data_IF_936559508882
#
_entry.id   IF_936559508882
#
_cell.length_a   1.000
_cell.length_b   1.000
_cell.length_c   1.000
_cell.angle_alpha   90.00
_cell.angle_beta   90.00
_cell.angle_gamma   90.00
#
_symmetry.space_group_name_H-M   'P 1'
#
loop_
_entity.id
_entity.type
_entity.pdbx_description
1 polymer ?
#
# COMPACT_ATOMS: atom_id res chain seq x y z
N UNK A 1 1.96 -13.29 -11.95
CA UNK A 1 1.95 -13.30 -10.52
C UNK A 1 1.30 -11.91 -9.71
N UNK A 2 1.93 -10.95 -10.87
CA UNK A 2 1.53 -9.43 -10.23
C UNK A 2 -0.52 -9.37 -10.80
N UNK A 3 -0.35 -10.51 -11.87
CA UNK A 3 -2.44 -10.68 -11.80
C UNK A 3 -2.97 -11.23 -11.37
N UNK A 4 -2.43 -12.02 -9.75
CA UNK A 4 -3.24 -12.86 -8.43
C UNK A 4 -3.11 -11.12 -7.63
N UNK A 5 -2.14 -10.88 -7.05
CA UNK A 5 -2.07 -9.67 -6.54
C UNK A 5 -3.47 -8.76 -6.60
N UNK A 6 -3.49 -8.39 -8.10
CA UNK A 6 -4.62 -7.64 -8.70
C UNK A 6 -5.68 -8.10 -8.80
N UNK A 7 -5.74 -9.28 -9.03
CA UNK A 7 -7.34 -10.18 -8.60
C UNK A 7 -7.84 -10.40 -6.96
N UNK A 8 -6.77 -10.63 -5.84
CA UNK A 8 -6.86 -10.63 -5.01
C UNK A 8 -7.24 -8.93 -4.33
N UNK A 9 -6.96 -8.17 -4.71
CA UNK A 9 -7.17 -6.82 -4.18
C UNK A 9 -8.74 -6.27 -4.40
N UNK A 10 -9.11 -6.55 -5.96
CA UNK A 10 -10.05 -6.37 -6.69
C UNK A 10 -11.51 -6.90 -6.26
N UNK A 11 -10.83 -8.26 -5.83
CA UNK A 11 -12.37 -9.33 -4.90
C UNK A 11 -12.53 -8.75 -3.57
N UNK A 12 -11.65 -8.01 -2.75
CA UNK A 12 -11.65 -7.87 -2.16
C UNK A 12 -12.41 -6.26 -1.58
N UNK A 13 -12.31 -5.33 -2.45
CA UNK A 13 -13.30 -4.22 -2.86
C UNK A 13 -14.46 -4.76 -3.43
N UNK A 14 -14.55 -5.46 -4.31
CA UNK A 14 -16.33 -5.70 -4.98
C UNK A 14 -16.77 -6.49 -4.03
N UNK A 15 -16.44 -7.29 -2.44
CA UNK A 15 -17.02 -7.90 -1.79
C UNK A 15 -17.58 -6.71 -0.88
N UNK A 16 -16.96 -5.62 -0.76
CA UNK A 16 -17.34 -4.06 -0.09
C UNK A 16 -18.32 -3.41 -0.78
N UNK A 17 -18.70 -4.01 -2.24
CA UNK A 17 -20.05 -3.15 -2.94
C UNK A 17 -19.49 -2.30 -3.28
N UNK A 18 -17.86 -1.95 -3.71
CA UNK A 18 -17.06 -1.37 -4.55
C UNK A 18 -16.68 -1.91 -6.27
N UNK A 19 -16.91 -0.82 -6.81
CA UNK A 19 -16.73 -1.15 -8.62
C UNK A 19 -15.03 -1.09 -8.87
N UNK A 20 -14.63 -1.88 -9.25
CA UNK A 20 -13.27 -1.79 -9.76
C UNK A 20 -12.73 -1.86 -10.91
N UNK A 21 -12.45 -0.43 -11.65
CA UNK A 21 -12.33 -0.42 -13.10
C UNK A 21 -10.83 -0.33 -13.14
N UNK A 22 -9.78 -1.28 -14.06
CA UNK A 22 -8.66 -1.64 -14.62
C UNK A 22 -8.67 -0.45 -15.72
N UNK A 23 -7.84 0.97 -15.38
CA UNK A 23 -6.88 2.19 -15.71
C UNK A 23 -6.00 1.41 -16.78
N UNK A 24 -6.44 1.44 -18.40
CA UNK A 24 -5.30 0.70 -19.04
C UNK A 24 -3.58 1.59 -19.36
N UNK A 25 -2.77 0.95 -19.33
CA UNK A 25 -1.53 1.26 -19.76
C UNK A 25 -1.50 2.36 -20.98
N UNK A 26 -0.95 3.40 -20.45
CA UNK A 26 -0.52 4.31 -21.53
C UNK A 26 0.87 4.64 -21.39
N UNK A 27 1.61 5.62 -22.19
CA UNK A 27 3.09 6.20 -21.77
C UNK A 27 3.46 7.03 -21.03
N UNK A 28 2.21 7.40 -20.06
CA UNK A 28 2.38 8.18 -18.76
C UNK A 28 2.30 6.87 -17.40
N UNK A 29 2.54 7.05 -16.74
CA UNK A 29 2.63 6.31 -15.35
C UNK A 29 0.96 6.60 -15.02
N UNK A 30 0.40 5.35 -14.71
CA UNK A 30 -0.99 5.08 -14.31
C UNK A 30 -0.86 4.25 -13.25
N UNK A 31 -1.84 4.62 -12.26
CA UNK A 31 -2.12 3.78 -11.30
C UNK A 31 -3.18 2.24 -11.92
N UNK A 32 -3.42 1.09 -11.23
CA UNK A 32 -4.00 0.22 -11.19
C UNK A 32 -5.17 0.44 -11.79
N UNK A 33 -5.93 0.83 -10.78
CA UNK A 33 -7.50 1.09 -10.78
C UNK A 33 -8.26 2.53 -10.12
N UNK A 34 -8.91 2.86 -11.11
CA UNK A 34 -10.03 3.67 -10.27
C UNK A 34 -11.31 2.97 -9.77
N UNK A 35 -11.44 3.00 -8.43
CA UNK A 35 -12.14 2.25 -7.48
C UNK A 35 -13.93 3.17 -7.29
N UNK A 36 -14.67 3.03 -7.22
CA UNK A 36 -15.95 3.85 -7.44
C UNK A 36 -16.99 3.40 -6.69
N UNK A 37 -17.80 4.06 -6.05
CA UNK A 37 -18.54 3.90 -5.00
C UNK A 37 -20.06 4.20 -5.65
N UNK A 38 -21.33 3.69 -6.14
CA UNK A 38 -22.41 4.50 -6.60
C UNK A 38 -21.98 4.78 -8.01
N UNK A 39 -20.85 4.47 -8.49
CA UNK A 39 -20.82 5.14 -9.90
C UNK A 39 -19.83 6.05 -9.94
N UNK A 40 -19.33 6.68 -8.77
CA UNK A 40 -18.35 8.15 -8.33
C UNK A 40 -17.40 7.69 -8.01
N UNK A 41 -16.30 8.13 -8.69
CA UNK A 41 -15.01 7.96 -8.19
C UNK A 41 -14.85 8.24 -6.69
N UNK A 42 -13.93 7.05 -5.83
CA UNK A 42 -14.22 7.25 -4.56
C UNK A 42 -12.79 7.53 -4.09
N UNK A 43 -11.62 6.59 -4.72
CA UNK A 43 -10.13 6.50 -4.85
C UNK A 43 -9.70 6.08 -5.87
N UNK A 44 -8.11 6.48 -5.53
CA UNK A 44 -7.05 5.84 -6.87
C UNK A 44 -6.69 4.65 -6.20
N UNK A 45 -6.02 3.77 -6.63
CA UNK A 45 -5.56 2.48 -6.37
C UNK A 45 -4.34 1.87 -6.81
N UNK A 46 -3.32 1.90 -6.25
CA UNK A 46 -2.12 0.72 -7.32
C UNK A 46 -1.76 -0.79 -6.36
N UNK A 47 -1.57 -1.54 -6.91
CA UNK A 47 -1.21 -2.88 -6.31
C UNK A 47 -0.21 -3.21 -6.49
N UNK A 48 0.50 -3.72 -5.46
CA UNK A 48 2.27 -3.95 -5.20
C UNK A 48 2.42 -5.22 -4.86
N UNK A 49 2.61 -6.63 -5.73
CA UNK A 49 2.93 -8.38 -5.12
C UNK A 49 4.50 -8.24 -5.24
N UNK A 50 4.57 -8.25 -3.82
CA UNK A 50 6.18 -8.44 -3.32
C UNK A 50 6.06 -10.24 -3.24
N UNK A 51 6.88 -10.60 -4.21
CA UNK A 51 7.24 -11.66 -4.84
C UNK A 51 8.20 -12.66 -3.10
N UNK A 52 8.44 -13.89 -3.29
CA UNK A 52 9.60 -14.59 -2.46
C UNK A 52 10.49 -14.17 -2.88
N UNK A 53 11.43 -13.85 -1.70
CA UNK A 53 13.03 -13.73 -2.13
C UNK A 53 13.45 -14.79 -1.46
N UNK A 54 14.40 -15.57 -2.30
CA UNK A 54 15.51 -16.12 -1.85
C UNK A 54 16.51 -15.83 -0.91
N UNK A 55 16.12 -16.05 0.29
CA UNK A 55 16.89 -15.51 1.35
C UNK A 55 18.23 -15.60 1.41
N UNK A 56 19.21 -14.54 0.91
CA UNK A 56 20.80 -14.20 0.95
C UNK A 56 20.74 -14.28 2.54
N UNK A 57 21.45 -15.19 2.90
CA UNK A 57 21.55 -15.40 4.55
C UNK A 57 22.45 -14.01 4.93
N UNK A 58 22.49 -12.82 5.70
CA UNK A 58 23.10 -11.93 6.21
C UNK A 58 22.83 -10.58 5.61
N UNK A 59 21.91 -10.16 5.04
CA UNK A 59 21.53 -8.81 5.16
C UNK A 59 19.97 -8.69 5.44
N UNK A 60 19.97 -7.74 6.19
CA UNK A 60 18.72 -6.99 6.40
C UNK A 60 17.69 -5.88 5.16
N UNK A 61 18.96 -5.58 4.63
CA UNK A 61 18.88 -4.81 3.47
C UNK A 61 17.49 -4.96 2.37
N UNK A 62 17.37 -6.16 2.28
CA UNK A 62 16.77 -6.76 0.56
C UNK A 62 14.98 -6.08 1.11
N UNK A 63 14.65 -6.30 2.29
CA UNK A 63 13.41 -6.73 2.52
C UNK A 63 12.78 -5.00 2.81
N UNK A 64 13.17 -4.51 3.37
CA UNK A 64 12.99 -2.68 3.56
C UNK A 64 12.79 -1.85 1.89
N UNK A 65 14.49 -2.32 1.86
CA UNK A 65 14.06 -1.61 0.35
C UNK A 65 13.56 -2.04 -0.68
N UNK A 66 12.89 -3.68 -1.31
CA UNK A 66 11.98 -3.84 -1.73
C UNK A 66 10.35 -3.04 -1.54
N UNK A 67 10.17 -3.00 -0.25
CA UNK A 67 9.10 -2.31 -0.01
C UNK A 67 9.25 -0.83 -0.62
N UNK A 68 10.09 -0.14 0.27
CA UNK A 68 10.56 1.02 -0.19
C UNK A 68 10.45 1.54 -1.72
N UNK A 69 11.02 0.38 -2.26
CA UNK A 69 10.96 0.75 -3.95
C UNK A 69 9.60 0.79 -4.22
N UNK A 70 8.69 -0.13 -4.04
CA UNK A 70 7.30 -0.09 -4.45
C UNK A 70 6.52 0.97 -4.07
N UNK A 71 6.92 1.51 -2.73
CA UNK A 71 6.14 2.69 -2.21
C UNK A 71 7.00 4.05 -2.64
N UNK A 72 7.85 4.21 -3.53
CA UNK A 72 8.28 5.19 -4.20
C UNK A 72 7.71 5.17 -5.85
N UNK A 73 7.61 3.19 -6.63
CA UNK A 73 7.21 3.69 -7.91
C UNK A 73 5.25 4.28 -7.41
N UNK A 74 5.03 3.30 -6.67
CA UNK A 74 3.51 3.89 -6.44
C UNK A 74 3.11 5.31 -6.07
N UNK A 75 4.03 6.19 -5.26
CA UNK A 75 3.86 7.56 -5.39
C UNK A 75 4.10 8.58 -6.54
N UNK A 76 5.06 7.74 -7.67
CA UNK A 76 5.18 8.31 -9.17
C UNK A 76 3.99 8.18 -9.44
N UNK A 77 3.15 7.33 -9.96
CA UNK A 77 2.18 6.92 -10.33
C UNK A 77 0.80 8.13 -9.75
N UNK A 78 0.74 7.49 -8.70
CA UNK A 78 -0.08 8.76 -7.70
C UNK A 78 0.21 10.06 -8.10
N UNK A 79 1.34 10.69 -8.23
CA UNK A 79 1.89 12.09 -8.66
C UNK A 79 0.97 12.34 -9.96
N UNK A 80 1.41 11.27 -10.84
CA UNK A 80 1.02 11.77 -12.39
C UNK A 80 -0.46 11.75 -12.89
N UNK A 81 -1.39 11.25 -11.64
CA UNK A 81 -2.35 10.24 -11.76
C UNK A 81 -3.28 11.32 -10.99
N UNK A 82 -3.22 11.30 -9.66
CA UNK A 82 -3.78 12.53 -8.62
C UNK A 82 -2.76 13.13 -7.99
N UNK A 83 -2.11 14.23 -8.55
CA UNK A 83 -0.91 15.21 -7.89
C UNK A 83 -2.04 16.03 -6.52
N UNK A 84 -2.86 16.22 -6.70
CA UNK A 84 -3.67 17.42 -5.89
C UNK A 84 -4.74 16.50 -4.63
N UNK A 85 -4.59 15.10 -5.15
CA UNK A 85 -5.47 14.06 -4.15
C UNK A 85 -6.69 14.56 -3.94
N UNK A 86 -7.63 14.86 -4.96
CA UNK A 86 -8.53 15.10 -5.01
C UNK A 86 -9.68 14.10 -4.51
N UNK A 87 -9.11 13.38 -4.21
CA UNK A 87 -9.51 11.60 -4.00
C UNK A 87 -8.39 10.86 -3.01
N UNK A 88 -8.96 10.13 -1.99
CA UNK A 88 -7.52 9.44 -1.73
C UNK A 88 -6.96 8.52 -2.93
N UNK A 89 -5.56 7.95 -2.35
CA UNK A 89 -4.85 7.61 -2.95
C UNK A 89 -4.45 6.08 -2.12
N UNK A 90 -5.03 4.85 -2.17
CA UNK A 90 -4.49 3.71 -1.67
C UNK A 90 -3.71 3.32 -2.20
N UNK A 91 -2.67 2.61 -1.23
CA UNK A 91 -1.71 1.82 -2.00
C UNK A 91 -2.15 0.22 -1.44
N UNK A 92 -2.35 -0.60 -2.23
CA UNK A 92 -2.75 -2.17 -1.67
C UNK A 92 -1.19 -3.28 -2.26
N UNK A 93 -0.17 -3.78 -0.67
CA UNK A 93 0.56 -4.66 -0.87
C UNK A 93 0.27 -5.69 -1.18
N UNK A 94 0.49 -7.23 -1.57
CA UNK A 94 0.30 -8.19 -2.05
C UNK A 94 1.32 -8.94 -1.24
N UNK A 95 1.76 -9.40 -0.68
CA UNK A 95 2.95 -10.64 0.36
C UNK A 95 2.82 -12.08 -0.38
N UNK A 96 3.70 -12.33 -1.05
CA UNK A 96 3.66 -13.78 -1.28
C UNK A 96 4.57 -14.56 -0.60
N UNK A 97 5.33 -13.84 0.30
CA UNK A 97 6.51 -14.40 1.05
C UNK A 97 6.01 -14.53 2.89
N UNK A 98 5.76 -15.33 3.50
CA UNK A 98 5.27 -15.89 4.62
C UNK A 98 6.16 -15.36 5.61
N UNK A 99 7.01 -14.79 5.38
CA UNK A 99 8.42 -14.00 6.24
C UNK A 99 8.12 -12.76 6.39
N UNK A 100 7.51 -11.82 5.32
CA UNK A 100 7.34 -10.70 5.66
C UNK A 100 5.71 -10.26 6.17
N UNK A 101 5.61 -9.23 6.61
CA UNK A 101 4.60 -8.90 7.43
C UNK A 101 4.30 -7.42 7.50
N UNK A 102 2.82 -6.92 7.91
CA UNK A 102 2.75 -5.70 7.99
C UNK A 102 3.62 -4.98 8.96
N UNK A 103 4.33 -5.49 9.96
CA UNK A 103 5.18 -5.02 10.62
C UNK A 103 6.43 -4.90 9.59
N UNK A 104 6.93 -5.20 9.08
CA UNK A 104 7.65 -4.48 7.73
C UNK A 104 7.49 -3.66 6.76
N UNK A 105 5.93 -3.29 6.63
CA UNK A 105 5.74 -2.09 6.08
C UNK A 105 5.83 -1.31 7.22
N UNK A 106 5.49 -1.21 8.41
CA UNK A 106 5.38 -0.54 9.29
C UNK A 106 6.68 0.27 9.47
N UNK A 107 7.19 -1.21 9.66
CA UNK A 107 9.13 -0.56 9.60
C UNK A 107 9.57 0.09 8.42
N UNK A 108 9.11 -0.04 7.69
CA UNK A 108 9.54 0.78 6.11
C UNK A 108 8.99 2.06 6.18
N UNK A 109 7.67 2.38 6.94
CA UNK A 109 7.08 3.59 6.23
C UNK A 109 7.95 4.23 7.14
N UNK A 110 7.95 3.72 9.23
CA UNK A 110 8.46 4.61 10.16
C UNK A 110 9.67 4.70 10.10
N UNK A 111 10.40 4.06 9.69
CA UNK A 111 11.83 3.93 10.33
C UNK A 111 12.02 2.92 11.84
N UNK A 112 11.35 2.69 12.09
CA UNK A 112 10.95 2.39 13.45
C UNK A 112 10.89 0.75 12.96
N UNK A 113 11.57 -0.49 14.24
CA UNK A 113 11.29 -1.91 14.55
C UNK A 113 10.79 -2.03 15.68
N UNK A 114 9.71 -2.60 15.86
CA UNK A 114 9.50 -3.66 17.42
C UNK A 114 10.48 -4.71 17.51
N UNK A 115 11.51 -4.50 18.42
CA UNK A 115 12.30 -5.17 18.80
C UNK A 115 11.85 -6.80 19.56
N UNK A 116 12.39 -7.74 19.84
CA UNK A 116 11.96 -8.79 20.49
C UNK A 116 11.41 -8.81 22.31
N UNK A 117 11.99 -7.70 22.39
CA UNK A 117 11.85 -7.33 24.28
C UNK A 117 10.51 -6.58 23.49
N UNK A 118 9.61 -6.15 22.21
CA UNK A 118 8.59 -5.54 22.77
C UNK A 118 9.15 -3.55 22.77
N UNK A 119 10.16 -3.69 22.82
CA UNK A 119 10.58 -1.94 23.01
C UNK A 119 10.89 -1.38 21.39
N UNK A 120 10.50 -0.20 20.77
CA UNK A 120 10.55 0.29 19.57
C UNK A 120 12.04 0.84 19.46
N UNK A 121 12.55 0.87 18.14
CA UNK A 121 14.41 1.41 18.32
C UNK A 121 14.16 1.78 16.68
N UNK A 122 14.63 2.96 16.57
CA UNK A 122 15.08 3.73 15.09
C UNK A 122 16.39 2.77 14.42
N UNK A 123 16.00 2.68 12.81
CA UNK A 123 16.75 2.32 12.33
C UNK A 123 17.46 3.46 11.47
N UNK A 124 19.21 4.26 12.15
CA UNK A 124 19.69 5.06 10.99
C UNK A 124 19.59 4.72 9.57
N UNK A 125 19.79 3.83 9.57
CA UNK A 125 19.83 3.80 7.54
C UNK A 125 18.88 4.04 6.82
N UNK A 126 17.76 4.06 7.59
CA UNK A 126 16.12 4.20 6.90
C UNK A 126 16.37 5.57 6.66
N UNK A 127 16.83 6.39 5.73
CA UNK A 127 16.44 7.15 5.18
C UNK A 127 15.19 7.34 4.54
N UNK A 128 14.32 8.04 5.20
CA UNK A 128 12.96 8.38 5.36
C UNK A 128 12.40 8.93 3.79
N UNK A 129 11.67 8.29 3.18
CA UNK A 129 10.78 8.89 1.74
C UNK A 129 10.02 9.59 2.67
N UNK A 130 10.38 10.66 3.46
CA UNK A 130 9.22 11.16 4.50
C UNK A 130 8.05 11.92 3.78
N UNK A 131 8.64 12.54 3.06
CA UNK A 131 8.10 14.21 2.54
C UNK A 131 6.66 13.94 1.32
N UNK A 132 6.91 12.77 0.58
CA UNK A 132 6.04 12.43 -0.18
C UNK A 132 5.51 11.16 -0.22
N UNK A 133 5.60 10.47 1.37
CA UNK A 133 4.33 9.49 1.75
C UNK A 133 3.02 10.10 2.32
N UNK A 134 3.07 11.57 2.27
CA UNK A 134 1.81 12.11 2.11
C UNK A 134 0.96 12.06 1.24
N UNK A 135 1.33 11.29 0.12
CA UNK A 135 0.71 11.28 -1.42
C UNK A 135 -0.26 10.06 -1.36
N UNK A 136 0.23 8.96 -0.34
CA UNK A 136 -0.79 8.02 0.00
C UNK A 136 -1.63 8.02 1.31
N UNK A 137 -2.47 7.80 1.77
CA UNK A 137 -3.63 7.99 2.54
C UNK A 137 -4.08 6.61 3.29
N UNK A 138 -3.72 5.45 2.69
CA UNK A 138 -4.01 4.13 2.97
C UNK A 138 -3.48 3.44 2.43
N UNK A 139 -2.35 2.65 3.14
CA UNK A 139 -1.72 1.18 2.99
C UNK A 139 -2.87 0.16 3.21
N UNK A 140 -2.91 -0.70 2.28
CA UNK A 140 -3.58 -2.24 2.81
C UNK A 140 -2.39 -3.37 2.73
N UNK A 141 -2.50 -4.17 3.31
CA UNK A 141 -1.59 -5.22 3.23
C UNK A 141 -2.24 -6.42 3.43
N UNK A 142 -2.05 -7.59 2.16
CA UNK A 142 -2.36 -8.80 1.69
C UNK A 142 -1.65 -9.82 2.30
N UNK A 143 -1.39 -10.30 3.14
CA UNK A 143 -1.00 -11.95 2.92
C UNK A 143 -1.12 -12.77 2.26
N UNK A 144 -0.58 -13.14 1.17
CA UNK A 144 -1.13 -13.57 0.33
C UNK A 144 -2.35 -13.35 -0.69
N UNK A 145 -3.54 -13.90 -0.37
CA UNK A 145 -4.50 -13.97 -0.73
C UNK A 145 -5.77 -13.10 0.59
N UNK A 146 -5.19 -12.98 1.75
CA UNK A 146 -5.73 -13.03 2.71
C UNK A 146 -5.47 -11.00 2.98
N UNK A 147 -6.64 -10.40 3.51
CA UNK A 147 -6.16 -8.82 3.92
C UNK A 147 -6.20 -9.23 5.35
N UNK A 148 -4.79 -8.90 5.67
CA UNK A 148 -4.15 -9.17 7.03
C UNK A 148 -3.65 -7.72 7.86
N UNK A 149 -4.25 -6.41 7.24
CA UNK A 149 -4.57 -5.32 7.71
C UNK A 149 -4.06 -4.29 6.98
N UNK A 150 -4.34 -2.64 7.80
CA UNK A 150 -3.88 -1.26 7.26
C UNK A 150 -3.01 -0.66 7.84
N UNK A 151 -2.48 0.40 7.48
CA UNK A 151 -1.89 1.46 8.17
C UNK A 151 -2.20 3.20 7.64
N UNK A 152 -2.87 3.71 8.42
CA UNK A 152 -3.16 5.17 7.69
C UNK A 152 -1.93 5.83 7.51
N UNK A 153 -1.80 6.78 6.46
CA UNK A 153 -0.84 8.14 6.69
C UNK A 153 -1.95 9.13 7.51
N UNK A 154 -1.22 10.06 8.83
CA UNK A 154 -2.20 11.27 9.09
C UNK A 154 -1.97 12.38 8.33
N UNK A 155 -2.40 12.03 7.26
CA UNK A 155 -2.85 13.67 6.43
C UNK A 155 -3.98 13.94 6.28
N UNK A 156 -5.09 13.63 6.23
CA UNK A 156 -6.29 13.84 5.54
C UNK A 156 -7.59 13.40 6.36
N UNK A 157 -8.05 13.91 7.32
CA UNK A 157 -9.09 13.52 8.22
C UNK A 157 -10.32 12.95 7.11
N UNK A 158 -10.71 13.56 6.31
CA UNK A 158 -12.40 13.23 5.31
C UNK A 158 -11.72 12.46 4.32
N UNK A 159 -10.40 12.17 4.02
CA UNK A 159 -10.01 10.70 3.46
C UNK A 159 -10.03 9.41 4.06
N UNK A 160 -10.03 9.98 5.53
CA UNK A 160 -10.06 8.52 6.28
C UNK A 160 -11.33 8.21 6.82
N UNK A 161 -12.07 9.13 7.01
CA UNK A 161 -13.42 8.90 6.81
C UNK A 161 -14.55 8.33 5.89
N UNK A 162 -14.13 9.05 4.95
CA UNK A 162 -14.25 8.01 3.54
C UNK A 162 -13.99 6.76 3.91
N UNK A 163 -12.77 6.49 3.54
CA UNK A 163 -11.97 5.27 3.27
C UNK A 163 -12.75 4.33 4.63
N UNK A 164 -13.03 4.61 5.74
CA UNK A 164 -13.55 3.97 6.89
C UNK A 164 -14.94 3.46 6.47
N UNK A 165 -15.57 4.28 5.94
CA UNK A 165 -17.29 3.82 5.99
C UNK A 165 -17.05 2.65 4.57
N UNK A 166 -16.12 3.42 3.93
CA UNK A 166 -16.42 2.52 2.64
C UNK A 166 -15.94 0.84 2.66
N UNK A 167 -14.48 0.76 3.02
CA UNK A 167 -13.86 -0.64 3.12
C UNK A 167 -14.20 -0.90 4.58
N UNK A 168 -15.15 -0.22 5.86
CA UNK A 168 -15.26 -0.94 7.00
C UNK A 168 -14.12 -0.97 7.92
N UNK A 169 -13.08 -0.21 7.70
CA UNK A 169 -12.01 -0.24 8.44
C UNK A 169 -12.08 -0.01 9.94
N UNK A 170 -11.33 -0.30 10.93
CA UNK A 170 -11.64 -0.17 11.89
C UNK A 170 -9.68 -0.26 12.93
N UNK A 171 -9.35 0.74 13.84
CA UNK A 171 -8.61 1.07 14.89
C UNK A 171 -8.57 -0.01 15.53
#
# INVERSE_FOLDING_TARGET
MAKLGETNVRQYLESRGLTVRKIPESNFKTVDFAVQDRGELAFYLEEKTLELTPVAWGSIDPVYNNIARHIKEAIRQFSSMNPDKNVPNVLAITSMDPTKTINHLFSTLTGQIITNSGRLQLIDKMRFIKDDLTLIDLYLWFDQDQFAGHIWEVACAEHQEKLTSLLGLVD
#
